data_IF_512145686474
#
_entry.id   IF_512145686474
#
_cell.length_a   1.000
_cell.length_b   1.000
_cell.length_c   1.000
_cell.angle_alpha   90.00
_cell.angle_beta   90.00
_cell.angle_gamma   90.00
#
_symmetry.space_group_name_H-M   'P 1'
#
loop_
_entity.id
_entity.type
_entity.pdbx_description
1 polymer ?
#
# COMPACT_ATOMS: atom_id res chain seq x y z
N UNK A 1 -12.00 -8.31 -15.21
CA UNK A 1 -10.96 -7.25 -14.69
C UNK A 1 -10.60 -6.35 -15.73
N UNK A 2 -11.38 -4.71 -15.14
CA UNK A 2 -10.58 -3.67 -15.23
C UNK A 2 -9.92 -3.24 -14.83
N UNK A 3 -8.44 -2.48 -15.30
CA UNK A 3 -7.79 -1.99 -14.24
C UNK A 3 -7.89 -0.25 -14.09
N UNK A 4 -8.63 0.00 -13.07
CA UNK A 4 -8.84 0.98 -12.50
C UNK A 4 -7.45 1.95 -12.13
N UNK A 5 -7.42 2.93 -13.23
CA UNK A 5 -5.81 3.84 -12.85
C UNK A 5 -6.80 5.18 -13.08
N UNK A 6 -8.01 5.87 -12.44
CA UNK A 6 -8.39 7.31 -12.74
C UNK A 6 -8.32 7.64 -10.88
N UNK A 7 -8.91 8.93 -10.79
CA UNK A 7 -8.88 9.21 -9.42
C UNK A 7 -7.98 9.49 -8.26
N UNK A 8 -7.52 8.63 -7.36
CA UNK A 8 -6.49 8.15 -6.29
C UNK A 8 -5.98 7.23 -6.55
N UNK A 9 -6.12 6.53 -7.08
CA UNK A 9 -5.29 5.06 -7.98
C UNK A 9 -4.47 5.76 -8.84
N UNK A 10 -4.77 6.78 -9.28
CA UNK A 10 -3.59 7.55 -10.30
C UNK A 10 -2.61 8.14 -9.77
N UNK A 11 -2.56 8.24 -8.47
CA UNK A 11 -1.28 8.65 -7.40
C UNK A 11 -0.70 7.53 -6.73
N UNK A 12 -1.39 6.73 -5.94
CA UNK A 12 -0.94 5.74 -5.54
C UNK A 12 -1.80 4.56 -5.74
N UNK A 13 -0.91 3.48 -6.00
CA UNK A 13 -1.68 1.81 -6.26
C UNK A 13 -2.22 1.23 -5.36
N UNK A 14 -2.16 1.43 -3.82
CA UNK A 14 -2.68 0.79 -3.13
C UNK A 14 -3.36 1.94 -1.84
N UNK A 15 -3.98 2.91 -2.01
CA UNK A 15 -4.99 3.98 -1.07
C UNK A 15 -5.20 3.80 0.26
N UNK A 16 -6.13 2.10 0.21
CA UNK A 16 -6.58 1.65 1.63
C UNK A 16 -5.32 0.83 2.36
N UNK A 17 -4.05 0.61 1.64
CA UNK A 17 -3.12 0.59 2.43
C UNK A 17 -2.40 2.03 3.20
N UNK A 18 -2.57 2.98 2.68
CA UNK A 18 -2.11 4.69 3.16
C UNK A 18 -3.03 4.89 4.16
N UNK A 19 -4.34 4.46 4.23
CA UNK A 19 -5.15 4.76 5.60
C UNK A 19 -4.95 3.70 6.54
N UNK A 20 -4.57 2.63 6.05
CA UNK A 20 -4.09 1.57 7.28
C UNK A 20 -2.65 1.76 7.92
N UNK A 21 -2.33 2.39 7.27
CA UNK A 21 -0.49 3.21 7.54
C UNK A 21 -0.95 4.30 8.72
N UNK A 22 -1.95 5.07 8.18
CA UNK A 22 -2.33 6.14 9.28
C UNK A 22 -2.83 6.07 10.34
N UNK A 23 -4.00 4.60 10.13
CA UNK A 23 -4.84 4.16 11.45
C UNK A 23 -3.60 3.72 12.26
N UNK A 24 -2.45 2.58 11.62
CA UNK A 24 -1.47 2.47 12.72
C UNK A 24 -0.88 3.56 13.32
N UNK A 25 -0.30 4.42 12.46
CA UNK A 25 -0.20 5.45 13.44
C UNK A 25 -0.80 6.62 14.42
N UNK A 26 -2.10 6.53 14.31
CA UNK A 26 -2.96 6.76 14.80
C UNK A 26 -3.06 5.98 16.30
N UNK A 27 -3.10 4.83 16.23
CA UNK A 27 -3.06 4.00 17.39
C UNK A 27 -1.87 3.93 17.82
N UNK A 28 -0.49 4.08 17.20
CA UNK A 28 0.54 4.41 17.95
C UNK A 28 0.35 5.37 19.24
N UNK A 29 -0.36 6.84 18.94
CA UNK A 29 -0.12 8.06 19.54
C UNK A 29 -0.95 7.84 20.09
N UNK A 30 -2.79 7.38 20.48
CA UNK A 30 -3.63 7.24 20.95
C UNK A 30 -3.01 6.18 21.85
N UNK A 31 -2.36 5.00 21.79
CA UNK A 31 -2.34 4.23 22.60
C UNK A 31 -0.90 4.67 23.87
N UNK A 32 -1.11 4.42 25.27
CA UNK A 32 0.11 4.98 26.17
C UNK A 32 0.85 4.24 25.98
N UNK A 33 0.94 2.82 25.21
CA UNK A 33 1.86 1.78 25.04
C UNK A 33 2.51 1.65 23.33
N UNK A 34 4.06 2.22 23.32
CA UNK A 34 4.48 2.42 22.43
C UNK A 34 4.96 0.80 22.07
N UNK A 35 5.08 -0.49 22.98
CA UNK A 35 5.25 -1.27 21.89
C UNK A 35 3.59 -2.28 21.48
N UNK A 36 2.57 -2.05 22.59
CA UNK A 36 1.34 -2.31 21.40
C UNK A 36 1.08 -1.26 20.07
N UNK A 37 1.44 -0.28 20.31
CA UNK A 37 1.24 0.80 19.23
C UNK A 37 2.26 0.47 17.58
N UNK A 38 3.47 -0.09 18.05
CA UNK A 38 3.99 0.07 17.25
C UNK A 38 4.47 -1.86 16.70
N UNK A 39 3.76 -2.71 17.36
CA UNK A 39 3.53 -4.16 17.11
C UNK A 39 2.33 -4.13 16.10
N UNK A 40 1.65 -3.45 16.08
CA UNK A 40 0.71 -2.98 14.77
C UNK A 40 1.34 -2.21 13.54
N UNK A 41 2.18 -1.54 13.89
CA UNK A 41 3.20 -0.86 12.68
C UNK A 41 3.72 -1.83 11.93
N UNK A 42 4.50 -3.07 12.58
CA UNK A 42 5.54 -3.61 12.50
C UNK A 42 4.87 -4.57 11.76
N UNK A 43 3.47 -5.41 12.23
CA UNK A 43 3.00 -6.14 11.51
C UNK A 43 2.16 -5.85 10.38
N UNK A 44 1.93 -5.28 10.45
CA UNK A 44 1.15 -4.16 9.37
C UNK A 44 2.33 -4.34 8.23
N UNK A 45 3.14 -3.16 8.57
CA UNK A 45 4.65 -3.89 7.26
C UNK A 45 5.11 -4.84 7.03
N UNK A 46 4.74 -5.98 7.71
CA UNK A 46 5.26 -7.39 7.31
C UNK A 46 3.95 -8.05 6.27
N UNK A 47 3.05 -7.49 6.71
CA UNK A 47 1.47 -8.05 5.84
C UNK A 47 1.64 -7.59 4.32
N UNK A 48 2.01 -6.14 4.68
CA UNK A 48 1.71 -4.97 3.40
C UNK A 48 2.94 -5.24 2.21
N UNK A 49 4.32 -5.74 2.73
CA UNK A 49 4.85 -6.19 1.99
C UNK A 49 4.66 -6.92 1.11
N UNK A 50 4.12 -8.45 2.37
CA UNK A 50 3.94 -9.56 1.97
C UNK A 50 2.61 -10.17 0.75
N UNK A 51 1.47 -8.88 1.36
CA UNK A 51 0.37 -9.07 0.17
C UNK A 51 0.70 -8.24 -1.07
N UNK A 52 1.33 -7.23 -1.06
CA UNK A 52 1.37 -6.16 -2.18
C UNK A 52 2.16 -6.94 -3.21
N UNK A 53 3.25 -7.50 -2.63
CA UNK A 53 3.82 -8.14 -3.61
C UNK A 53 3.03 -9.25 -4.43
N UNK A 54 2.13 -10.07 -4.05
CA UNK A 54 1.59 -11.06 -4.90
C UNK A 54 0.21 -10.51 -5.46
N UNK A 55 -0.34 -9.48 -4.88
CA UNK A 55 -1.54 -8.47 -5.56
C UNK A 55 -0.52 -7.92 -6.98
N UNK A 56 0.66 -7.28 -6.52
CA UNK A 56 1.19 -7.00 -8.10
C UNK A 56 1.81 -7.61 -8.64
N UNK A 57 2.28 -9.16 -8.16
CA UNK A 57 2.32 -10.36 -9.07
C UNK A 57 1.09 -10.96 -10.28
N UNK A 58 -0.11 -11.16 -9.53
CA UNK A 58 -1.69 -11.48 -9.85
C UNK A 58 -1.64 -10.05 -11.19
N UNK A 59 -1.28 -9.40 -10.45
CA UNK A 59 -2.08 -7.49 -11.54
C UNK A 59 -0.83 -8.17 -12.57
N UNK A 60 0.60 -8.11 -12.35
CA UNK A 60 1.21 -8.61 -13.81
C UNK A 60 1.09 -9.97 -15.15
N UNK A 61 0.39 -10.68 -14.09
CA UNK A 61 0.06 -12.01 -14.76
C UNK A 61 -1.23 -11.46 -15.57
N UNK A 62 -1.98 -10.75 -14.89
CA UNK A 62 -3.65 -10.47 -15.57
C UNK A 62 -3.42 -9.33 -16.73
N UNK A 63 -2.21 -8.53 -16.21
CA UNK A 63 -2.46 -7.46 -17.54
C UNK A 63 -1.36 -6.81 -17.94
N UNK A 64 -0.48 -7.66 -17.45
CA UNK A 64 1.37 -7.26 -18.40
C UNK A 64 1.44 -6.11 -18.20
N UNK A 65 2.04 -6.02 -19.87
CA UNK A 65 2.38 -4.55 -19.82
C UNK A 65 1.54 -3.13 -19.64
N UNK A 66 0.30 -3.41 -19.20
CA UNK A 66 -0.61 -2.69 -18.96
C UNK A 66 -0.28 -1.84 -17.69
N UNK A 67 0.17 -2.72 -16.88
CA UNK A 67 0.10 -2.71 -15.30
C UNK A 67 1.61 -2.16 -14.98
N UNK A 68 2.99 -2.73 -16.03
CA UNK A 68 4.08 -1.98 -15.95
C UNK A 68 4.21 -0.59 -16.23
N UNK A 69 3.01 0.03 -17.33
CA UNK A 69 3.12 1.15 -17.62
C UNK A 69 2.09 1.78 -16.69
N UNK A 70 1.47 1.31 -15.53
CA UNK A 70 0.82 2.08 -14.87
C UNK A 70 2.03 2.11 -13.79
N UNK A 71 2.51 0.82 -13.31
CA UNK A 71 3.91 1.20 -12.24
C UNK A 71 4.43 2.36 -12.54
N UNK A 72 4.73 2.25 -13.68
CA UNK A 72 6.01 3.48 -13.99
C UNK A 72 5.27 5.03 -13.94
N UNK A 73 4.22 5.06 -14.22
CA UNK A 73 3.75 6.65 -13.63
C UNK A 73 2.97 6.36 -12.24
N UNK A 74 2.74 5.41 -11.98
CA UNK A 74 1.98 5.63 -10.00
C UNK A 74 3.53 4.83 -9.37
N UNK A 75 3.21 5.90 -7.83
CA UNK A 75 4.01 5.20 -6.85
C UNK A 75 3.36 4.48 -5.98
N UNK A 76 3.82 3.66 -5.13
CA UNK A 76 3.69 2.13 -4.56
C UNK A 76 2.83 2.73 -3.06
N UNK A 77 3.19 3.37 -2.30
CA UNK A 77 2.83 3.49 -1.12
C UNK A 77 2.74 4.83 -0.58
N UNK A 78 3.77 6.03 -0.68
CA UNK A 78 4.31 7.28 -0.01
C UNK A 78 4.50 8.22 -1.37
N UNK A 79 3.62 9.25 -1.81
CA UNK A 79 4.11 9.91 -2.72
C UNK A 79 5.21 11.02 -2.52
N UNK A 80 6.89 10.08 -2.61
CA UNK A 80 7.85 10.90 -3.17
C UNK A 80 9.24 10.50 -1.71
N UNK A 81 8.96 9.44 -1.22
CA UNK A 81 9.82 8.59 -0.36
C UNK A 81 9.93 6.69 -1.08
N UNK A 82 8.30 6.17 -1.37
CA UNK A 82 8.74 5.16 -2.59
C UNK A 82 7.07 5.09 -2.99
#
# INVERSE_FOLDING_TARGET
HQLVTSGVYARVRHPMYSAFFLWAVAQALLLPNLVAGLSGLVGFGILFAFRVGQEEAMMRETFGAQYDAYCARTRRIIPGIY
#
